data_IF_429269846871
#
_entry.id   IF_429269846871
#
_cell.length_a   1.000
_cell.length_b   1.000
_cell.length_c   1.000
_cell.angle_alpha   90.00
_cell.angle_beta   90.00
_cell.angle_gamma   90.00
#
_symmetry.space_group_name_H-M   'P 1'
#
loop_
_entity.id
_entity.type
_entity.pdbx_description
1 polymer ?
#
# COMPACT_ATOMS: atom_id res chain seq x y z
N UNK A 1 8.77 -7.32 9.88
CA UNK A 1 10.18 -6.73 9.12
C UNK A 1 9.92 -5.28 9.29
N UNK A 2 11.44 -4.77 9.45
CA UNK A 2 11.36 -3.35 9.64
C UNK A 2 11.87 -3.16 7.84
N UNK A 3 11.18 -2.07 8.16
CA UNK A 3 10.67 -1.00 6.97
C UNK A 3 10.75 0.46 6.88
N UNK A 4 10.25 1.56 6.06
CA UNK A 4 10.61 2.35 5.71
C UNK A 4 9.02 2.89 5.07
N UNK A 5 7.98 2.22 5.15
CA UNK A 5 6.66 2.35 4.38
C UNK A 5 6.13 3.16 5.07
N UNK A 6 6.27 3.64 6.36
CA UNK A 6 5.51 4.60 7.14
C UNK A 6 6.02 6.05 7.09
N UNK A 7 7.73 6.03 6.72
CA UNK A 7 8.20 7.20 6.90
C UNK A 7 7.67 7.76 5.26
N UNK A 8 8.12 6.97 4.23
CA UNK A 8 7.27 7.31 2.83
C UNK A 8 6.31 8.17 2.69
N UNK A 9 5.40 7.28 3.19
CA UNK A 9 4.12 8.05 3.23
C UNK A 9 3.70 9.16 3.97
N UNK A 10 4.72 9.19 4.76
CA UNK A 10 4.40 10.76 5.63
C UNK A 10 5.20 11.65 5.04
N UNK A 11 6.36 11.26 4.05
CA UNK A 11 7.23 12.07 3.54
C UNK A 11 6.10 12.70 1.97
N UNK A 12 5.45 11.90 1.78
CA UNK A 12 4.29 12.45 0.72
C UNK A 12 2.79 12.79 1.41
N UNK A 13 3.17 12.92 2.43
CA UNK A 13 2.02 14.22 3.27
C UNK A 13 0.51 12.92 3.29
N UNK A 14 0.28 11.79 3.01
CA UNK A 14 -0.56 10.87 3.05
C UNK A 14 -1.21 10.24 4.53
N UNK A 15 -2.63 10.31 4.73
CA UNK A 15 -2.32 9.17 5.76
C UNK A 15 -2.84 7.88 5.61
N UNK A 16 -2.75 7.01 6.20
CA UNK A 16 -3.42 5.30 6.15
C UNK A 16 -4.06 5.35 5.27
N UNK A 17 -5.50 5.91 5.62
CA UNK A 17 -6.57 5.29 4.22
C UNK A 17 -5.88 5.57 3.09
N UNK A 18 -5.54 6.73 2.78
CA UNK A 18 -5.17 7.47 1.60
C UNK A 18 -4.18 6.24 0.92
N UNK A 19 -3.54 6.21 1.63
CA UNK A 19 -2.34 5.25 1.10
C UNK A 19 -3.01 3.72 0.97
N UNK A 20 -3.03 3.08 1.64
CA UNK A 20 -4.40 2.15 1.86
C UNK A 20 -5.08 1.82 0.62
N UNK A 21 -5.96 2.72 0.39
CA UNK A 21 -6.10 3.49 -0.77
C UNK A 21 -6.07 2.92 -2.17
N UNK A 22 -4.85 3.51 -2.27
CA UNK A 22 -3.85 3.39 -3.21
C UNK A 22 -3.34 2.05 -4.00
N UNK A 23 -3.17 1.27 -2.89
CA UNK A 23 -3.19 -0.33 -3.19
C UNK A 23 -4.12 -1.09 -3.46
N UNK A 24 -5.33 -0.69 -2.95
CA UNK A 24 -6.12 -1.29 -2.61
C UNK A 24 -6.19 -2.30 -1.78
N UNK A 25 -5.92 -2.03 -0.59
CA UNK A 25 -5.48 -2.81 0.92
C UNK A 25 -6.65 -2.34 1.84
N UNK A 26 -6.69 -2.89 2.91
CA UNK A 26 -7.36 -2.54 4.18
C UNK A 26 -6.31 -1.90 4.95
N UNK A 27 -7.19 -0.50 5.53
CA UNK A 27 -5.96 0.15 6.77
C UNK A 27 -5.17 -0.53 7.51
N UNK A 28 -5.79 -1.67 8.46
CA UNK A 28 -5.42 -2.40 9.55
C UNK A 28 -4.45 -3.51 8.65
N UNK A 29 -4.37 -3.85 7.42
CA UNK A 29 -2.89 -4.48 6.78
C UNK A 29 -2.09 -3.72 6.31
N UNK A 30 -2.34 -2.22 5.72
CA UNK A 30 -1.25 -1.14 6.16
C UNK A 30 -0.36 -0.96 7.04
N UNK A 31 -0.94 -0.20 8.05
CA UNK A 31 -0.71 -0.87 9.67
C UNK A 31 0.28 -1.87 10.16
N UNK A 32 -0.62 -3.21 9.61
CA UNK A 32 0.55 -4.55 10.15
C UNK A 32 1.80 -4.87 9.22
N UNK A 33 1.64 -4.02 7.80
CA UNK A 33 3.07 -3.15 7.25
C UNK A 33 4.11 -2.61 7.49
N UNK A 34 3.24 -1.26 8.10
CA UNK A 34 3.90 -0.18 9.19
C UNK A 34 5.04 -0.71 9.84
N UNK A 35 4.02 -0.92 10.70
CA UNK A 35 4.57 -1.92 12.04
C UNK A 35 5.68 -3.14 11.55
N UNK A 36 5.34 -3.53 10.51
CA UNK A 36 6.67 -4.99 10.34
C UNK A 36 5.97 -6.02 10.86
N UNK A 37 4.78 -5.99 11.54
CA UNK A 37 3.56 -7.23 12.00
C UNK A 37 4.00 -8.37 10.94
N UNK A 38 2.97 -8.08 9.78
CA UNK A 38 3.42 -8.75 8.86
C UNK A 38 4.00 -7.99 7.36
N UNK A 39 4.02 -8.70 6.54
CA UNK A 39 4.96 -8.14 5.19
C UNK A 39 4.39 -8.09 3.75
N UNK A 40 4.85 -7.23 3.33
CA UNK A 40 4.08 -7.35 1.62
C UNK A 40 4.47 -8.41 0.85
N UNK A 41 3.72 -9.07 0.22
CA UNK A 41 4.27 -9.51 -0.72
C UNK A 41 5.12 -8.74 -1.75
N UNK A 42 5.82 -9.90 -2.86
CA UNK A 42 7.06 -9.04 -3.24
C UNK A 42 6.51 -7.91 -4.65
N UNK A 43 4.84 -8.60 -5.25
CA UNK A 43 4.32 -7.33 -6.26
C UNK A 43 3.80 -6.47 -5.66
N UNK A 44 3.42 -6.36 -4.49
CA UNK A 44 2.76 -5.43 -3.22
C UNK A 44 4.02 -4.06 -3.39
N UNK A 45 5.34 -5.06 -2.84
CA UNK A 45 6.12 -4.29 -2.02
C UNK A 45 7.00 -3.69 -3.54
N UNK A 46 6.85 -3.91 -4.67
CA UNK A 46 7.51 -3.58 -6.47
C UNK A 46 5.96 -2.55 -6.38
N UNK A 47 4.84 -2.53 -6.57
CA UNK A 47 4.10 -1.49 -6.37
C UNK A 47 4.70 0.10 -5.58
N UNK A 48 4.65 -0.69 -4.59
CA UNK A 48 5.05 0.70 -3.36
C UNK A 48 6.35 1.23 -3.82
N UNK A 49 7.35 0.30 -4.09
CA UNK A 49 8.70 1.34 -4.83
C UNK A 49 8.73 2.04 -5.52
N UNK A 50 7.80 1.63 -6.83
CA UNK A 50 7.61 2.46 -7.68
C UNK A 50 6.72 3.77 -7.44
N UNK A 51 5.69 3.37 -6.79
CA UNK A 51 5.12 4.70 -6.22
C UNK A 51 5.69 5.53 -5.62
N UNK A 52 6.70 5.32 -4.87
CA UNK A 52 7.39 6.19 -4.05
C UNK A 52 8.37 6.75 -4.59
N UNK A 53 9.10 6.08 -5.65
CA UNK A 53 9.79 5.94 -6.51
C UNK A 53 11.27 6.29 -6.02
N UNK A 54 11.17 4.59 -5.58
CA UNK A 54 12.84 3.98 -4.31
C UNK A 54 12.75 2.67 -4.67
N UNK A 55 13.74 2.66 -4.56
CA UNK A 55 14.02 0.57 -4.75
C UNK A 55 13.48 0.48 -3.78
N UNK A 56 13.05 -1.16 -3.78
CA UNK A 56 12.53 -2.34 -2.64
C UNK A 56 13.76 -2.05 -1.33
N UNK A 57 15.20 -2.20 -1.61
CA UNK A 57 15.71 -2.32 -0.37
C UNK A 57 16.22 -1.46 0.15
N UNK A 58 15.65 -0.13 -0.18
CA UNK A 58 15.48 1.11 0.37
C UNK A 58 14.34 1.22 1.31
N UNK A 59 13.10 0.41 0.58
CA UNK A 59 11.85 0.44 1.62
C UNK A 59 12.12 -0.62 2.58
N UNK A 60 13.07 -1.31 2.00
CA UNK A 60 13.11 -2.84 3.17
C UNK A 60 14.54 -2.61 4.22
N UNK A 61 15.05 -1.63 3.99
CA UNK A 61 16.08 -1.07 4.79
C UNK A 61 17.24 -2.38 4.89
N UNK A 62 17.49 -2.68 3.72
CA UNK A 62 18.56 -3.41 3.20
C UNK A 62 19.92 -2.42 2.95
N UNK A 63 19.61 -1.40 2.23
CA UNK A 63 20.52 -0.38 1.61
C UNK A 63 19.47 0.91 2.03
N UNK A 64 20.50 2.03 2.29
CA UNK A 64 20.23 3.37 2.88
C UNK A 64 20.25 4.26 1.53
N UNK A 65 20.63 3.67 1.12
CA UNK A 65 20.61 4.43 -0.62
C UNK A 65 19.34 4.31 -1.44
N UNK A 66 18.85 5.69 -1.16
CA UNK A 66 17.48 5.77 -2.06
C UNK A 66 17.48 5.47 -3.67
N UNK A 67 18.89 5.97 -4.29
CA UNK A 67 18.51 5.95 -5.74
C UNK A 67 19.83 6.43 -5.97
N UNK A 68 19.85 5.96 -7.77
CA UNK A 68 20.92 6.65 -8.11
C UNK A 68 21.01 7.35 -9.52
N UNK A 69 20.45 8.70 -9.55
CA UNK A 69 20.00 9.20 -10.52
C UNK A 69 21.27 9.43 -11.55
N UNK A 70 20.95 9.77 -12.79
CA UNK A 70 22.00 9.83 -13.43
C UNK A 70 21.51 11.41 -14.30
N UNK A 71 22.31 12.20 -14.40
CA UNK A 71 22.91 13.32 -14.98
C UNK A 71 23.08 13.92 -16.40
N UNK A 72 24.27 12.98 -16.57
CA UNK A 72 25.31 12.86 -17.73
C UNK A 72 25.64 11.45 -18.21
N UNK A 73 26.43 11.02 -19.37
CA UNK A 73 26.67 10.15 -19.89
C UNK A 73 27.91 9.42 -19.02
N UNK A 74 28.60 10.21 -18.31
CA UNK A 74 29.83 9.58 -17.51
C UNK A 74 29.14 8.56 -16.25
N UNK A 75 27.85 9.18 -15.79
CA UNK A 75 26.74 8.66 -15.04
C UNK A 75 26.34 7.35 -15.40
N UNK A 76 25.54 7.58 -16.82
CA UNK A 76 24.87 6.46 -17.20
C UNK A 76 26.40 5.42 -17.55
N UNK A 77 26.98 5.67 -18.04
CA UNK A 77 28.14 4.33 -18.81
C UNK A 77 28.23 4.01 -16.72
N UNK A 78 29.06 4.40 -15.93
CA UNK A 78 29.18 3.87 -14.79
C UNK A 78 28.34 3.38 -14.07
N UNK A 79 26.79 3.50 -13.94
CA UNK A 79 25.71 2.94 -13.69
C UNK A 79 25.46 1.32 -14.35
N UNK A 80 25.74 1.64 -15.43
CA UNK A 80 25.59 0.35 -16.69
C UNK A 80 26.67 -0.44 -16.23
N UNK A 81 27.82 -0.36 -15.99
CA UNK A 81 28.96 -1.29 -15.42
C UNK A 81 28.68 -1.54 -14.30
N UNK A 82 28.00 -1.20 -13.42
CA UNK A 82 27.73 -1.79 -12.49
C UNK A 82 26.51 -2.56 -12.38
N UNK A 83 25.34 -2.02 -13.05
CA UNK A 83 24.34 -3.38 -13.03
C UNK A 83 25.47 -4.76 -13.74
N UNK A 84 26.15 -4.43 -14.37
CA UNK A 84 26.95 -5.95 -15.21
C UNK A 84 27.57 -6.52 -14.27
N UNK A 85 28.90 -5.98 -13.52
CA UNK A 85 29.76 -6.12 -12.80
C UNK A 85 29.60 -6.54 -11.51
N UNK A 86 28.22 -5.90 -11.29
CA UNK A 86 27.97 -6.28 -9.48
C UNK A 86 26.95 -7.89 -9.44
N UNK A 87 27.25 -8.79 -8.81
CA UNK A 87 26.64 -9.79 -8.72
C UNK A 87 25.17 -9.52 -8.30
N UNK A 88 24.91 -8.69 -6.89
CA UNK A 88 23.79 -8.33 -5.91
C UNK A 88 22.89 -6.87 -6.82
N UNK A 89 23.87 -6.25 -7.70
CA UNK A 89 23.03 -5.15 -8.31
C UNK A 89 22.22 -5.64 -9.61
N UNK A 90 20.95 -4.75 -9.82
CA UNK A 90 19.85 -5.01 -10.74
C UNK A 90 18.77 -3.93 -10.65
N UNK A 91 18.42 -4.15 -11.59
CA UNK A 91 17.29 -2.77 -11.90
C UNK A 91 16.49 -2.67 -10.62
N UNK A 92 16.30 -3.52 -9.84
CA UNK A 92 15.33 -4.11 -8.77
C UNK A 92 15.96 -3.02 -7.45
N UNK A 93 17.39 -2.32 -7.60
CA UNK A 93 18.17 -1.83 -6.99
C UNK A 93 18.09 0.11 -7.26
N UNK A 94 17.12 0.16 -8.49
CA UNK A 94 17.12 1.16 -8.89
C UNK A 94 15.61 1.97 -8.42
N UNK A 95 15.47 2.88 -8.59
CA UNK A 95 13.88 3.89 -8.78
C UNK A 95 13.80 3.05 -10.26
N UNK A 96 12.58 3.18 -9.88
CA UNK A 96 12.04 3.06 -11.52
C UNK A 96 12.04 4.48 -12.62
N UNK A 97 12.15 5.49 -11.77
CA UNK A 97 12.70 6.65 -12.73
C UNK A 97 13.88 6.10 -13.27
N UNK A 98 14.68 5.63 -12.42
CA UNK A 98 16.07 5.58 -12.59
C UNK A 98 16.73 4.63 -13.67
N UNK A 99 15.89 3.55 -13.43
CA UNK A 99 15.82 2.19 -14.88
C UNK A 99 15.15 2.75 -16.15
N UNK A 100 14.33 3.61 -15.80
CA UNK A 100 14.03 4.02 -17.25
C UNK A 100 14.78 5.44 -17.90
N UNK A 101 15.20 6.57 -17.03
CA UNK A 101 16.17 7.24 -17.97
C UNK A 101 17.46 6.34 -18.21
N UNK A 102 17.94 5.49 -17.60
CA UNK A 102 19.10 4.81 -18.12
C UNK A 102 18.16 3.72 -19.12
N UNK A 103 17.47 3.35 -19.51
CA UNK A 103 17.11 2.38 -20.19
C UNK A 103 16.89 3.16 -21.37
N UNK A 104 16.23 4.63 -21.47
CA UNK A 104 16.22 5.31 -22.71
C UNK A 104 17.44 6.26 -23.10
N UNK A 105 18.06 6.19 -22.48
CA UNK A 105 20.10 7.14 -22.49
C UNK A 105 20.35 5.75 -23.48
N UNK A 106 20.44 4.80 -22.76
CA UNK A 106 20.83 3.90 -23.90
C UNK A 106 20.63 3.06 -24.87
N UNK A 107 19.27 3.69 -25.35
CA UNK A 107 18.76 3.48 -26.92
C UNK A 107 18.83 4.86 -27.83
N UNK A 108 18.94 6.17 -26.92
CA UNK A 108 19.44 7.49 -27.71
C UNK A 108 21.02 7.32 -28.20
N UNK A 109 21.91 6.07 -27.29
CA UNK A 109 22.93 6.24 -27.22
C UNK A 109 23.66 5.10 -27.91
N UNK A 110 22.86 4.28 -28.80
CA UNK A 110 22.92 3.11 -29.19
C UNK A 110 24.81 2.27 -29.78
N UNK A 111 24.80 3.66 -30.83
CA UNK A 111 25.77 4.08 -31.54
C UNK A 111 27.13 3.94 -30.49
N UNK A 112 27.25 4.72 -29.38
CA UNK A 112 28.26 5.00 -28.37
C UNK A 112 28.24 3.82 -27.46
N UNK A 113 27.52 3.04 -27.36
CA UNK A 113 27.81 1.65 -26.72
C UNK A 113 28.07 0.61 -28.17
N UNK A 114 27.66 0.70 -28.71
CA UNK A 114 28.36 -0.14 -30.04
C UNK A 114 30.00 0.10 -30.08
N UNK A 115 30.31 1.24 -30.01
CA UNK A 115 31.90 1.80 -30.72
C UNK A 115 32.56 1.67 -29.52
N UNK A 116 32.09 2.02 -28.19
CA UNK A 116 33.38 2.77 -27.10
C UNK A 116 32.68 1.68 -26.03
N UNK A 117 31.65 1.38 -25.70
CA UNK A 117 31.53 0.20 -24.63
C UNK A 117 30.54 -1.45 -25.25
N UNK A 118 30.87 -1.91 -25.53
CA UNK A 118 30.67 -3.04 -26.36
C UNK A 118 29.70 -3.89 -25.52
N UNK A 119 30.70 -3.86 -24.74
CA UNK A 119 30.13 -4.87 -23.45
C UNK A 119 29.09 -4.44 -22.37
N UNK A 120 28.30 -3.31 -22.56
CA UNK A 120 27.95 -2.82 -22.48
C UNK A 120 26.32 -3.43 -22.78
N UNK A 121 26.40 -3.07 -23.96
CA UNK A 121 24.97 -3.28 -25.16
C UNK A 121 23.52 -4.33 -24.35
N UNK A 122 24.54 -5.25 -24.28
CA UNK A 122 23.31 -6.13 -23.67
C UNK A 122 22.99 -6.26 -22.02
N UNK A 123 23.79 -5.27 -21.51
CA UNK A 123 23.20 -4.96 -20.01
C UNK A 123 22.24 -4.22 -20.19
N UNK A 124 22.55 -2.85 -21.09
CA UNK A 124 21.48 -2.22 -21.54
C UNK A 124 20.28 -2.62 -21.89
N UNK A 125 20.23 -3.33 -22.93
CA UNK A 125 19.10 -4.46 -23.60
C UNK A 125 18.33 -5.15 -22.66
N UNK A 126 18.92 -6.02 -21.80
CA UNK A 126 18.19 -6.72 -20.61
C UNK A 126 17.32 -5.52 -19.66
N UNK A 127 18.27 -4.78 -19.45
CA UNK A 127 17.30 -3.47 -18.58
C UNK A 127 16.47 -2.91 -18.91
N UNK A 128 16.01 -2.62 -19.93
CA UNK A 128 15.16 -2.16 -20.81
C UNK A 128 14.06 -3.43 -21.03
N UNK A 129 14.39 -4.53 -20.78
CA UNK A 129 13.34 -5.83 -20.98
C UNK A 129 12.72 -5.86 -19.88
N UNK A 130 13.75 -6.16 -18.85
CA UNK A 130 13.35 -6.44 -17.38
C UNK A 130 12.52 -5.31 -16.78
N UNK A 131 12.47 -3.68 -17.18
CA UNK A 131 11.61 -2.73 -16.77
C UNK A 131 10.47 -2.75 -17.45
N UNK A 132 10.43 -3.61 -18.89
CA UNK A 132 8.58 -3.68 -19.19
C UNK A 132 8.17 -4.42 -18.93
N UNK A 133 8.84 -5.68 -18.51
CA UNK A 133 8.08 -7.21 -18.14
C UNK A 133 7.63 -6.80 -16.65
N UNK A 134 8.58 -6.02 -16.02
CA UNK A 134 8.46 -5.97 -14.67
C UNK A 134 6.87 -5.21 -14.84
N UNK A 135 6.74 -3.90 -15.26
CA UNK A 135 5.64 -3.01 -15.84
C UNK A 135 4.75 -3.86 -15.89
N UNK A 136 4.47 -5.02 -16.55
CA UNK A 136 3.49 -5.44 -17.46
C UNK A 136 3.04 -6.84 -16.09
N UNK A 137 4.17 -7.37 -15.70
CA UNK A 137 3.50 -7.93 -14.53
C UNK A 137 3.03 -7.55 -13.12
N UNK A 138 3.39 -6.17 -12.98
CA UNK A 138 2.69 -5.87 -11.89
C UNK A 138 1.52 -4.94 -11.69
N UNK A 139 1.13 -4.71 -13.41
CA UNK A 139 -0.18 -4.11 -14.05
C UNK A 139 -0.94 -5.44 -14.02
N UNK A 140 -0.74 -6.84 -13.86
CA UNK A 140 -1.47 -8.17 -13.91
C UNK A 140 -1.77 -8.07 -12.59
N UNK A 141 -0.74 -8.26 -11.65
CA UNK A 141 -1.07 -8.04 -10.27
C UNK A 141 -1.87 -7.20 -9.29
N UNK A 142 -1.79 -6.13 -10.13
CA UNK A 142 -3.04 -4.96 -9.40
C UNK A 142 -4.13 -5.60 -9.71
N UNK A 143 -4.70 -5.69 -11.02
CA UNK A 143 -5.70 -6.06 -11.16
C UNK A 143 -5.84 -7.05 -10.56
N UNK A 144 -5.84 -8.58 -10.48
CA UNK A 144 -6.05 -9.54 -9.85
C UNK A 144 -6.32 -9.39 -7.99
N UNK A 145 -5.56 -8.46 -7.78
CA UNK A 145 -5.89 -7.88 -6.43
C UNK A 145 -7.41 -7.21 -5.98
N UNK A 146 -7.28 -6.39 -7.42
CA UNK A 146 -8.06 -5.08 -7.22
C UNK A 146 -9.38 -6.38 -7.55
N UNK A 147 -9.54 -7.33 -8.45
CA UNK A 147 -11.12 -8.02 -8.34
C UNK A 147 -11.04 -8.77 -7.46
N UNK A 148 -9.99 -9.61 -6.64
CA UNK A 148 -10.34 -9.87 -5.36
C UNK A 148 -10.66 -9.29 -4.35
N UNK A 149 -10.44 -7.60 -4.19
CA UNK A 149 -10.76 -7.52 -2.88
C UNK A 149 -12.08 -6.68 -3.12
N UNK A 150 -12.80 -6.21 -4.20
CA UNK A 150 -14.00 -5.91 -4.98
C UNK A 150 -14.77 -7.38 -4.06
N UNK A 151 -14.09 -8.02 -4.44
CA UNK A 151 -15.34 -9.41 -4.68
C UNK A 151 -15.49 -9.82 -2.76
N UNK A 152 -14.45 -9.30 -2.65
CA UNK A 152 -14.42 -9.90 -0.74
C UNK A 152 -15.73 -8.68 -0.15
N UNK A 153 -15.31 -7.03 -0.67
CA UNK A 153 -16.07 -6.19 0.17
C UNK A 153 -17.95 -6.80 -0.52
N UNK A 154 -17.98 -7.07 -1.67
CA UNK A 154 -18.83 -7.71 -1.75
C UNK A 154 -19.66 -8.79 -1.24
N UNK A 155 -18.97 -9.63 -0.67
CA UNK A 155 -19.37 -10.68 0.06
C UNK A 155 -19.62 -10.44 1.17
N UNK A 156 -18.94 -9.39 1.98
CA UNK A 156 -19.12 -8.70 3.28
C UNK A 156 -20.37 -7.57 3.42
N UNK A 157 -20.35 -7.20 2.28
CA UNK A 157 -21.76 -6.27 2.28
C UNK A 157 -22.93 -7.39 1.88
N UNK A 158 -22.86 -8.71 1.56
CA UNK A 158 -23.95 -9.88 1.59
C UNK A 158 -24.27 -10.26 2.76
N UNK A 159 -22.96 -10.55 3.80
CA UNK A 159 -22.93 -11.09 4.96
C UNK A 159 -23.47 -10.50 6.02
N UNK A 160 -23.36 -8.86 5.77
CA UNK A 160 -23.85 -7.91 6.77
C UNK A 160 -25.14 -7.58 5.98
N UNK A 161 -26.20 -7.94 5.14
CA UNK A 161 -27.49 -7.81 4.93
C UNK A 161 -28.31 -9.04 5.88
N UNK A 162 -27.38 -9.69 6.48
CA UNK A 162 -28.26 -10.70 7.61
C UNK A 162 -27.95 -10.36 8.77
N UNK A 163 -26.69 -9.67 9.22
CA UNK A 163 -26.28 -9.38 10.43
C UNK A 163 -26.66 -7.95 11.31
N UNK A 164 -27.80 -8.24 12.48
CA UNK A 164 -28.09 -8.07 13.53
C UNK A 164 -27.30 -6.72 13.87
N UNK A 165 -28.62 -5.91 13.72
CA UNK A 165 -28.91 -4.60 15.07
C UNK A 165 -28.06 -4.64 16.31
N UNK A 166 -26.62 -4.21 17.10
CA UNK A 166 -26.22 -4.13 18.24
C UNK A 166 -27.22 -3.10 18.96
N UNK A 167 -28.37 -2.75 18.59
CA UNK A 167 -29.32 -2.24 19.37
C UNK A 167 -30.89 -2.95 19.90
N UNK A 168 -31.44 -2.52 20.41
CA UNK A 168 -32.54 -2.71 21.50
C UNK A 168 -33.85 -3.10 19.84
N UNK A 169 -34.06 -4.48 19.86
CA UNK A 169 -34.73 -4.78 18.44
C UNK A 169 -36.04 -4.17 18.98
N UNK A 170 -36.91 -4.30 17.92
CA UNK A 170 -38.18 -3.31 17.64
C UNK A 170 -39.09 -3.92 18.73
N UNK A 171 -38.99 -5.27 19.08
CA UNK A 171 -40.04 -5.69 20.43
C UNK A 171 -39.42 -5.35 21.66
N UNK A 172 -38.01 -5.33 21.82
CA UNK A 172 -37.98 -4.36 23.18
C UNK A 172 -38.03 -3.27 23.25
N UNK A 173 -37.57 -2.15 22.35
CA UNK A 173 -38.25 -1.14 22.12
C UNK A 173 -39.78 -0.95 22.66
N UNK A 174 -40.36 -1.36 21.59
CA UNK A 174 -42.11 -1.40 21.51
C UNK A 174 -42.23 -1.96 22.96
N UNK A 175 -42.02 -2.93 24.00
CA UNK A 175 -43.19 -3.32 25.07
C UNK A 175 -41.89 -2.13 25.89
N UNK A 176 -40.98 -1.75 26.20
CA UNK A 176 -40.42 -0.52 26.79
C UNK A 176 -41.08 0.71 26.87
N UNK A 177 -41.46 0.72 25.40
CA UNK A 177 -42.95 2.15 25.55
C UNK A 177 -44.12 1.66 25.66
N UNK A 178 -44.56 0.67 25.81
CA UNK A 178 -46.16 0.05 26.28
C UNK A 178 -45.49 0.35 27.90
N UNK A 179 -44.88 -0.32 28.68
CA UNK A 179 -44.73 0.00 30.30
C UNK A 179 -44.72 1.89 30.36
N UNK A 180 -43.50 2.34 29.64
CA UNK A 180 -43.39 4.12 29.73
C UNK A 180 -45.17 4.46 29.69
N UNK A 181 -45.73 4.31 29.04
CA UNK A 181 -47.61 4.39 29.46
C UNK A 181 -47.91 4.38 30.32
N UNK A 182 -47.93 2.93 30.77
CA UNK A 182 -48.50 2.75 32.31
C UNK A 182 -48.00 3.38 33.48
N UNK A 183 -46.92 3.91 33.59
CA UNK A 183 -46.43 4.97 34.53
C UNK A 183 -46.25 6.20 34.34
N UNK A 184 -46.65 6.72 33.49
CA UNK A 184 -47.13 7.85 32.46
C UNK A 184 -45.77 8.55 32.66
N UNK A 185 -45.85 9.97 32.52
CA UNK A 185 -44.52 11.07 31.88
C UNK A 185 -43.60 11.19 33.25
N UNK A 186 -43.85 11.36 34.49
CA UNK A 186 -42.70 12.19 35.29
C UNK A 186 -42.40 10.56 35.76
N UNK A 187 -42.43 9.51 35.97
CA UNK A 187 -42.08 8.45 36.79
C UNK A 187 -40.85 7.77 34.89
N UNK A 188 -41.77 8.33 33.94
CA UNK A 188 -40.62 7.96 32.83
C UNK A 188 -39.31 8.56 32.23
N UNK A 189 -39.78 9.83 32.86
CA UNK A 189 -38.65 10.96 32.76
C UNK A 189 -37.24 10.34 33.50
N UNK A 190 -37.74 10.01 34.88
CA UNK A 190 -36.76 9.74 35.64
C UNK A 190 -36.34 8.82 35.61
N UNK A 191 -36.87 7.50 35.03
CA UNK A 191 -36.35 6.21 34.35
C UNK A 191 -35.29 6.48 33.78
N UNK A 192 -35.63 7.51 32.51
CA UNK A 192 -35.03 7.95 31.36
C UNK A 192 -33.57 8.53 32.45
N UNK A 193 -33.69 9.25 33.19
CA UNK A 193 -32.54 10.00 33.58
C UNK A 193 -31.44 9.15 34.39
N UNK A 194 -32.30 8.09 35.00
CA UNK A 194 -31.18 6.82 35.87
C UNK A 194 -30.63 5.93 34.65
N UNK A 195 -31.15 6.01 33.85
CA UNK A 195 -30.56 5.19 32.64
C UNK A 195 -29.19 6.15 31.77
N UNK A 196 -29.67 7.06 31.81
CA UNK A 196 -28.50 7.88 31.03
C UNK A 196 -27.25 8.40 32.30
N UNK A 197 -28.06 7.90 33.63
CA UNK A 197 -26.83 8.01 34.41
C UNK A 197 -25.91 6.84 34.92
N UNK A 198 -26.43 5.42 34.23
CA UNK A 198 -25.88 4.49 34.58
C UNK A 198 -24.39 4.21 33.17
N UNK A 199 -22.68 3.70 33.94
CA UNK A 199 -22.04 3.53 33.14
C UNK A 199 -22.42 2.99 32.11
N UNK A 200 -22.29 3.52 30.59
CA UNK A 200 -22.37 2.94 29.30
C UNK A 200 -20.70 2.20 29.23
N UNK A 201 -20.47 1.22 28.81
CA UNK A 201 -19.91 0.38 28.55
C UNK A 201 -18.92 1.46 27.64
N UNK A 202 -18.59 2.33 27.40
CA UNK A 202 -17.04 2.34 26.89
C UNK A 202 -16.75 1.45 25.69
N UNK A 203 -16.74 1.14 24.79
CA UNK A 203 -16.50 0.47 24.03
C UNK A 203 -15.43 1.09 23.73
N UNK A 204 -14.16 1.24 24.28
CA UNK A 204 -13.17 1.40 24.16
C UNK A 204 -12.68 1.09 22.46
N UNK A 205 -12.69 2.75 21.60
CA UNK A 205 -12.05 2.59 20.47
C UNK A 205 -11.61 0.83 19.67
N UNK A 206 -12.47 0.27 18.77
CA UNK A 206 -12.21 0.54 17.95
C UNK A 206 -12.58 1.01 16.51
N UNK A 207 -12.23 2.58 16.42
CA UNK A 207 -12.00 3.54 15.12
C UNK A 207 -11.87 2.38 13.76
N UNK A 208 -13.29 2.36 13.41
CA UNK A 208 -13.34 1.83 11.40
C UNK A 208 -13.61 3.20 10.81
#
# INVERSE_FOLDING_TARGET
>A
MDNRIAELRKEKGMTLKQLAKEFNIRDNTLSQYETGKRSPQLGLLQEMAKFFDVSIEYITRYSDKRDYPINNDKEAIALLKRLKDEKHFSHMNLSYKTALNIGIWSMEHEELLKNDYPDLINTAYFLVKDVISENKILKHYSKERIKRNNLLDKIDDLLLEDEEYYGANVFQVYEFMKETERIGWEQTKELMNYIKSLPTEEIEDEEF
#
